data_IF_321165501447
#
_entry.id   IF_321165501447
#
_cell.length_a   1.000
_cell.length_b   1.000
_cell.length_c   1.000
_cell.angle_alpha   90.00
_cell.angle_beta   90.00
_cell.angle_gamma   90.00
#
_symmetry.space_group_name_H-M   'P 1'
#
loop_
_entity.id
_entity.type
_entity.pdbx_description
1 polymer ?
#
# COMPACT_ATOMS: atom_id res chain seq x y z
N UNK A 1 4.91 -116.20 53.88
CA UNK A 1 4.90 -115.95 55.29
C UNK A 1 3.58 -115.09 55.11
N UNK A 2 2.19 -115.92 55.86
CA UNK A 2 0.75 -115.48 56.17
C UNK A 2 1.22 -114.05 56.91
N UNK A 3 1.01 -113.08 56.48
CA UNK A 3 0.68 -111.78 56.86
C UNK A 3 -0.70 -111.35 58.01
N UNK A 4 -0.52 -111.88 59.26
CA UNK A 4 -1.09 -111.59 59.76
C UNK A 4 -1.58 -110.34 60.36
N UNK A 5 -2.61 -109.68 60.00
CA UNK A 5 -3.24 -108.42 60.49
C UNK A 5 -4.26 -108.66 61.65
N UNK A 6 -4.59 -107.98 62.39
CA UNK A 6 -5.41 -108.62 63.49
C UNK A 6 -6.79 -108.54 63.10
N UNK A 7 -7.09 -107.80 62.28
CA UNK A 7 -8.59 -107.09 61.46
C UNK A 7 -8.58 -107.68 59.83
N UNK A 8 -9.84 -108.10 59.43
CA UNK A 8 -9.91 -108.93 58.09
C UNK A 8 -10.11 -107.32 57.35
N UNK A 9 -9.75 -107.07 56.25
CA UNK A 9 -9.85 -105.88 55.55
C UNK A 9 -10.94 -105.99 54.56
N UNK A 10 -11.98 -106.52 54.63
CA UNK A 10 -13.43 -107.08 53.62
C UNK A 10 -14.08 -105.76 53.42
N UNK A 11 -13.64 -104.80 54.51
CA UNK A 11 -14.67 -103.11 53.97
C UNK A 11 -13.44 -102.20 53.29
N UNK A 12 -13.94 -101.69 52.52
CA UNK A 12 -13.53 -100.63 51.41
C UNK A 12 -12.88 -99.84 52.01
N UNK A 13 -11.88 -99.07 51.38
CA UNK A 13 -11.32 -98.37 51.93
C UNK A 13 -12.09 -96.57 52.00
N UNK A 14 -13.12 -96.50 51.68
CA UNK A 14 -13.71 -95.55 51.67
C UNK A 14 -15.10 -95.39 52.93
N UNK A 15 -15.31 -96.53 53.38
CA UNK A 15 -15.88 -96.63 54.37
C UNK A 15 -15.54 -96.74 55.66
N UNK A 16 -14.41 -97.11 55.28
CA UNK A 16 -13.05 -97.49 57.27
C UNK A 16 -12.86 -95.47 57.00
N UNK A 17 -12.59 -94.95 55.65
CA UNK A 17 -12.36 -93.45 56.81
C UNK A 17 -13.89 -92.45 56.54
N UNK A 18 -15.12 -93.12 56.11
CA UNK A 18 -16.19 -92.14 56.38
C UNK A 18 -16.66 -92.64 57.64
N UNK A 19 -17.08 -91.24 58.22
CA UNK A 19 -17.40 -90.72 59.44
C UNK A 19 -16.79 -91.29 60.67
N UNK A 20 -17.57 -92.45 61.14
CA UNK A 20 -16.66 -93.13 62.31
C UNK A 20 -16.69 -94.57 62.20
N UNK A 21 -16.51 -94.63 60.76
CA UNK A 21 -16.23 -96.16 60.66
C UNK A 21 -14.67 -96.67 60.42
N UNK A 22 -13.57 -95.71 61.15
CA UNK A 22 -12.77 -96.07 61.48
C UNK A 22 -12.55 -96.48 63.23
N UNK A 23 -14.20 -96.42 63.77
CA UNK A 23 -13.88 -96.46 65.25
C UNK A 23 -13.97 -98.19 65.36
N UNK A 24 -15.00 -98.81 64.78
CA UNK A 24 -15.09 -100.06 64.76
C UNK A 24 -14.29 -101.16 64.45
N UNK A 25 -13.01 -100.86 63.14
CA UNK A 25 -12.08 -101.24 63.19
C UNK A 25 -10.97 -100.93 64.39
N UNK A 26 -10.89 -100.29 65.05
CA UNK A 26 -9.75 -99.67 66.25
C UNK A 26 -10.42 -100.61 67.36
N UNK A 27 -11.90 -100.78 68.03
CA UNK A 27 -12.03 -101.83 68.60
C UNK A 27 -11.98 -102.56 68.55
N UNK A 28 -12.50 -103.38 67.11
CA UNK A 28 -11.83 -104.44 66.58
C UNK A 28 -10.21 -105.17 67.69
N UNK A 29 -9.51 -104.17 66.67
CA UNK A 29 -7.92 -104.58 66.92
C UNK A 29 -7.51 -104.50 68.58
N UNK A 30 -8.32 -103.21 69.16
CA UNK A 30 -8.46 -103.29 70.42
C UNK A 30 -8.95 -104.58 71.42
N UNK A 31 -9.69 -104.85 71.34
CA UNK A 31 -10.48 -106.16 71.59
C UNK A 31 -9.40 -107.20 71.55
N UNK A 32 -9.16 -107.80 70.23
CA UNK A 32 -8.10 -108.25 69.88
C UNK A 32 -6.29 -108.55 70.60
N UNK A 33 -5.60 -107.25 70.69
CA UNK A 33 -4.55 -107.18 71.26
C UNK A 33 -4.82 -107.01 72.87
N UNK A 34 -6.14 -107.18 73.47
CA UNK A 34 -6.33 -106.85 75.16
C UNK A 34 -6.58 -108.42 74.95
N UNK A 35 -7.44 -109.02 74.68
CA UNK A 35 -8.12 -110.48 74.66
C UNK A 35 -6.98 -110.98 74.91
N UNK A 36 -5.99 -111.20 74.62
CA UNK A 36 -4.26 -112.20 75.10
C UNK A 36 -4.00 -111.59 76.46
N UNK A 37 -4.09 -112.79 77.74
CA UNK A 37 -3.47 -112.77 78.91
C UNK A 37 -2.07 -113.18 78.94
N UNK A 38 -1.15 -112.38 78.52
CA UNK A 38 0.30 -113.29 78.70
C UNK A 38 0.68 -112.39 79.58
N UNK A 39 1.84 -113.68 80.43
CA UNK A 39 2.34 -112.86 81.68
C UNK A 39 3.77 -112.44 81.51
N UNK A 40 3.84 -110.92 81.96
CA UNK A 40 5.05 -110.55 81.86
C UNK A 40 6.54 -110.55 82.22
N UNK A 41 6.57 -111.77 83.64
CA UNK A 41 7.50 -112.06 84.08
C UNK A 41 8.12 -113.21 83.36
N UNK A 42 7.23 -113.92 82.82
CA UNK A 42 7.97 -115.27 81.27
C UNK A 42 8.48 -114.87 80.35
N UNK A 43 9.72 -115.24 79.74
CA UNK A 43 9.98 -114.93 78.49
C UNK A 43 9.02 -115.67 77.59
N UNK A 44 8.48 -116.40 77.84
CA UNK A 44 7.24 -116.95 76.85
C UNK A 44 6.56 -115.78 76.27
N UNK A 45 5.47 -115.02 77.72
CA UNK A 45 4.76 -113.85 77.87
C UNK A 45 5.64 -112.81 76.97
N UNK A 46 6.70 -112.16 77.19
CA UNK A 46 6.82 -111.02 77.15
C UNK A 46 7.26 -111.21 75.55
N UNK A 47 7.27 -112.66 74.94
CA UNK A 47 7.37 -112.51 73.62
C UNK A 47 6.15 -112.70 72.63
N UNK A 48 5.04 -112.79 73.35
CA UNK A 48 3.89 -112.77 73.17
C UNK A 48 3.12 -111.54 72.93
N UNK A 49 3.18 -110.55 74.00
CA UNK A 49 3.07 -109.03 74.19
C UNK A 49 3.87 -108.19 72.81
N UNK A 50 5.26 -108.79 72.84
CA UNK A 50 6.26 -108.01 72.11
C UNK A 50 5.36 -108.54 70.14
N UNK A 51 4.82 -110.10 70.20
CA UNK A 51 4.39 -110.16 68.70
C UNK A 51 2.69 -108.83 68.43
N UNK A 52 1.56 -109.21 69.61
CA UNK A 52 0.62 -108.13 69.45
C UNK A 52 0.96 -106.92 69.30
N UNK A 53 1.82 -106.13 69.87
CA UNK A 53 2.30 -104.66 69.67
C UNK A 53 2.67 -104.95 68.13
N UNK A 54 3.82 -105.45 67.50
CA UNK A 54 4.17 -105.40 66.82
C UNK A 54 2.98 -105.94 65.37
N UNK A 55 2.21 -106.54 65.63
CA UNK A 55 1.04 -107.03 64.45
C UNK A 55 0.15 -105.87 64.97
N UNK A 56 -0.28 -104.61 65.93
CA UNK A 56 -0.84 -103.58 66.09
C UNK A 56 0.16 -102.10 65.21
N UNK A 57 1.29 -102.36 65.41
CA UNK A 57 1.93 -101.48 64.61
C UNK A 57 1.92 -101.74 62.75
N UNK A 58 1.44 -103.07 62.64
CA UNK A 58 1.29 -103.19 61.38
C UNK A 58 0.25 -103.00 60.67
N UNK A 59 -1.13 -102.96 61.48
CA UNK A 59 -1.97 -102.83 61.08
C UNK A 59 -3.02 -101.30 61.18
N UNK A 60 -1.50 -100.92 62.01
CA UNK A 60 -1.91 -99.15 61.70
C UNK A 60 -1.35 -98.40 60.80
N UNK A 61 0.13 -99.10 60.56
CA UNK A 61 1.41 -98.86 58.93
C UNK A 61 -0.27 -99.36 57.82
N UNK A 62 -0.75 -100.35 58.01
CA UNK A 62 -1.94 -100.66 56.55
C UNK A 62 -3.27 -99.52 56.41
N UNK A 63 -3.63 -99.37 57.78
CA UNK A 63 -4.64 -98.34 57.84
C UNK A 63 -4.19 -96.84 57.19
N UNK A 64 -2.64 -96.70 57.74
CA UNK A 64 -2.37 -95.47 57.14
C UNK A 64 -2.12 -95.37 55.28
N UNK A 65 -1.69 -96.24 55.13
CA UNK A 65 -1.45 -96.71 53.68
C UNK A 65 -2.64 -96.95 52.74
N UNK A 66 -4.14 -97.15 53.49
CA UNK A 66 -5.27 -97.27 53.04
C UNK A 66 -5.74 -96.10 52.78
N UNK A 67 -5.50 -94.95 53.65
CA UNK A 67 -5.97 -93.64 53.85
C UNK A 67 -5.40 -92.59 52.77
N UNK A 68 -4.06 -93.39 53.20
CA UNK A 68 -3.26 -92.31 51.80
C UNK A 68 -3.52 -92.88 50.04
N UNK A 69 -3.39 -93.85 49.63
CA UNK A 69 -3.86 -94.29 48.80
C UNK A 69 -5.69 -94.01 48.06
N UNK A 70 -6.52 -94.36 49.17
CA UNK A 70 -7.70 -93.70 48.96
C UNK A 70 -7.66 -92.45 48.37
N UNK A 71 -7.09 -91.31 49.61
CA UNK A 71 -6.90 -89.83 48.98
C UNK A 71 -5.73 -89.33 47.42
N UNK A 72 -5.55 -90.19 47.08
CA UNK A 72 -4.32 -90.16 46.30
C UNK A 72 -5.35 -90.88 44.74
N UNK A 73 -5.76 -91.91 44.80
CA UNK A 73 -7.20 -91.77 44.13
C UNK A 73 -7.98 -91.11 43.84
N UNK A 74 -8.44 -90.46 44.99
CA UNK A 74 -9.45 -89.20 44.82
C UNK A 74 -9.17 -88.05 43.95
N UNK A 75 -7.35 -87.60 44.75
CA UNK A 75 -7.37 -86.79 43.71
C UNK A 75 -6.93 -86.54 42.91
N UNK A 76 -6.51 -88.07 42.37
CA UNK A 76 -6.59 -88.11 41.01
C UNK A 76 -7.47 -88.25 39.80
N UNK A 77 -8.56 -88.73 40.54
CA UNK A 77 -10.02 -88.16 39.69
C UNK A 77 -10.38 -87.18 39.77
N UNK A 78 -10.64 -86.13 40.59
CA UNK A 78 -10.44 -85.26 40.99
C UNK A 78 -9.45 -84.37 39.90
N UNK A 79 -8.49 -84.60 39.26
CA UNK A 79 -7.32 -83.99 38.68
C UNK A 79 -8.41 -84.15 37.07
N UNK A 80 -8.46 -85.77 37.11
CA UNK A 80 -8.96 -85.98 35.66
C UNK A 80 -10.55 -84.95 35.64
N UNK A 81 -11.35 -85.04 36.11
CA UNK A 81 -12.17 -83.95 36.40
C UNK A 81 -12.15 -82.61 35.99
N UNK A 82 -11.21 -82.58 36.57
CA UNK A 82 -10.62 -80.26 36.62
C UNK A 82 -10.38 -80.24 34.81
N UNK A 83 -9.39 -81.55 34.31
CA UNK A 83 -8.90 -81.46 33.14
C UNK A 83 -9.88 -81.60 32.16
N UNK A 84 -10.97 -82.24 32.51
CA UNK A 84 -12.04 -82.51 31.39
C UNK A 84 -13.12 -81.36 31.34
N UNK A 85 -13.41 -80.75 32.33
CA UNK A 85 -14.12 -80.00 32.65
C UNK A 85 -13.48 -78.08 32.01
N UNK A 86 -11.66 -78.13 31.80
CA UNK A 86 -10.86 -77.02 31.23
C UNK A 86 -11.18 -77.53 29.56
N UNK A 87 -10.67 -78.70 29.40
CA UNK A 87 -10.99 -78.95 28.11
C UNK A 87 -12.17 -78.95 27.03
N UNK A 88 -13.17 -78.87 27.92
CA UNK A 88 -15.06 -78.52 27.81
C UNK A 88 -14.69 -77.41 26.98
N UNK A 89 -14.50 -76.42 28.30
CA UNK A 89 -14.53 -75.26 28.16
C UNK A 89 -13.85 -74.20 27.13
N UNK A 90 -12.71 -74.53 26.67
CA UNK A 90 -11.95 -74.59 26.10
C UNK A 90 -12.30 -74.53 24.69
N UNK A 91 -13.04 -75.78 24.19
CA UNK A 91 -13.37 -76.18 23.07
C UNK A 91 -14.90 -75.74 22.82
N UNK A 92 -15.64 -75.64 23.63
CA UNK A 92 -17.16 -74.95 23.35
C UNK A 92 -16.88 -73.32 23.00
N UNK A 93 -15.73 -72.79 23.81
CA UNK A 93 -15.82 -71.25 23.68
C UNK A 93 -14.66 -71.10 22.10
N UNK A 94 -14.04 -71.99 21.67
CA UNK A 94 -13.68 -72.07 20.43
C UNK A 94 -14.86 -72.53 19.33
N UNK A 95 -15.22 -73.38 19.65
CA UNK A 95 -16.52 -73.79 18.70
C UNK A 95 -17.75 -72.54 18.49
N UNK A 96 -18.01 -71.85 20.13
CA UNK A 96 -18.85 -70.94 19.63
C UNK A 96 -17.98 -69.53 18.79
N UNK A 97 -16.75 -69.34 18.40
CA UNK A 97 -16.01 -68.59 17.97
C UNK A 97 -16.69 -68.67 16.42
N UNK A 98 -15.85 -70.10 15.90
CA UNK A 98 -15.80 -70.53 14.60
C UNK A 98 -17.73 -70.72 14.01
N UNK A 99 -18.45 -70.64 14.99
CA UNK A 99 -19.85 -70.62 14.28
C UNK A 99 -20.43 -69.17 14.42
N UNK A 100 -19.97 -68.39 15.30
CA UNK A 100 -20.47 -67.30 15.08
C UNK A 100 -19.54 -65.92 13.77
N UNK A 101 -18.19 -66.47 13.93
CA UNK A 101 -17.35 -66.30 12.47
C UNK A 101 -17.85 -65.61 11.06
N UNK A 102 -18.98 -66.68 10.89
CA UNK A 102 -19.63 -66.33 9.60
C UNK A 102 -20.70 -65.34 9.47
N UNK A 103 -21.08 -64.69 10.43
CA UNK A 103 -21.78 -63.81 10.63
C UNK A 103 -21.33 -62.31 11.32
N UNK A 104 -19.81 -62.34 12.04
CA UNK A 104 -19.40 -61.27 11.95
C UNK A 104 -18.67 -61.06 10.42
N UNK A 105 -17.77 -62.02 9.86
CA UNK A 105 -17.12 -61.77 8.61
C UNK A 105 -18.34 -60.86 7.79
N UNK A 106 -19.48 -61.24 7.85
CA UNK A 106 -20.92 -60.78 7.16
C UNK A 106 -21.34 -59.11 7.80
N UNK A 107 -21.34 -59.01 8.63
CA UNK A 107 -21.43 -58.07 9.60
C UNK A 107 -20.69 -56.80 9.00
N UNK A 108 -19.27 -57.13 9.50
CA UNK A 108 -17.89 -56.35 9.08
C UNK A 108 -18.12 -56.15 7.12
N UNK A 109 -18.33 -56.83 6.40
CA UNK A 109 -18.43 -56.85 5.10
C UNK A 109 -19.72 -56.08 4.51
N UNK A 110 -20.85 -56.32 5.39
CA UNK A 110 -22.11 -55.28 5.25
C UNK A 110 -21.88 -53.62 5.97
N UNK A 111 -21.12 -53.58 6.45
CA UNK A 111 -21.14 -52.31 7.03
C UNK A 111 -19.64 -51.48 6.02
N UNK A 112 -19.07 -52.24 5.91
CA UNK A 112 -17.85 -51.71 4.59
C UNK A 112 -18.96 -51.31 3.41
N UNK A 113 -19.65 -52.15 2.93
CA UNK A 113 -20.21 -51.90 1.65
C UNK A 113 -21.49 -50.75 2.01
N UNK A 114 -21.83 -50.67 2.90
CA UNK A 114 -22.89 -49.04 3.36
C UNK A 114 -22.56 -48.31 3.78
N UNK A 115 -21.52 -48.03 4.44
CA UNK A 115 -20.17 -47.07 4.59
C UNK A 115 -19.78 -46.60 3.22
N UNK A 116 -19.35 -47.24 2.37
CA UNK A 116 -18.81 -47.12 1.15
C UNK A 116 -19.86 -46.05 0.48
N UNK A 117 -20.97 -47.15 0.53
CA UNK A 117 -22.16 -45.75 -0.40
C UNK A 117 -22.60 -44.46 0.27
N UNK A 118 -22.82 -44.74 1.33
CA UNK A 118 -23.00 -43.25 2.63
C UNK A 118 -21.58 -42.23 2.12
N UNK A 119 -20.25 -42.49 1.89
CA UNK A 119 -19.44 -41.86 1.51
C UNK A 119 -19.17 -41.37 0.52
N UNK A 120 -19.57 -42.46 -0.80
CA UNK A 120 -19.51 -42.28 -2.04
C UNK A 120 -20.80 -40.89 -2.23
N UNK A 121 -21.91 -41.16 -1.57
CA UNK A 121 -22.97 -39.81 -1.38
C UNK A 121 -22.49 -38.32 -1.04
N UNK A 122 -21.64 -38.20 0.33
CA UNK A 122 -21.32 -37.38 0.94
C UNK A 122 -20.07 -36.70 0.31
N UNK A 123 -19.29 -37.22 -0.65
CA UNK A 123 -18.21 -37.29 -1.42
C UNK A 123 -19.16 -36.12 -2.61
N UNK A 124 -20.15 -36.58 -3.52
CA UNK A 124 -20.95 -35.74 -4.49
C UNK A 124 -21.49 -34.88 -3.94
N UNK A 125 -22.28 -34.58 -2.46
CA UNK A 125 -22.73 -33.60 -1.98
C UNK A 125 -21.57 -32.41 -1.73
N UNK A 126 -20.34 -32.77 -1.17
CA UNK A 126 -19.41 -31.54 -0.81
C UNK A 126 -19.01 -30.76 -2.04
N UNK A 127 -19.11 -31.37 -3.41
CA UNK A 127 -18.66 -30.70 -4.58
C UNK A 127 -19.53 -29.61 -4.09
N UNK A 128 -20.65 -29.17 -4.20
CA UNK A 128 -21.89 -27.86 -4.14
C UNK A 128 -21.46 -27.51 -3.04
N UNK A 129 -20.86 -27.85 -1.58
CA UNK A 129 -20.73 -27.08 -0.30
C UNK A 129 -19.56 -26.40 -0.44
N UNK A 130 -18.50 -26.92 -1.25
CA UNK A 130 -17.10 -26.31 -1.33
C UNK A 130 -16.70 -25.17 -2.64
N UNK A 131 -17.88 -25.00 -3.25
CA UNK A 131 -17.81 -24.76 -4.65
C UNK A 131 -17.90 -22.74 -4.09
N UNK A 132 -17.40 -21.99 -3.00
CA UNK A 132 -18.10 -20.65 -2.91
C UNK A 132 -17.15 -19.77 -3.00
N UNK A 133 -15.82 -20.10 -2.83
CA UNK A 133 -14.55 -19.34 -3.44
C UNK A 133 -14.23 -19.45 -4.12
N UNK A 134 -14.70 -20.72 -5.55
CA UNK A 134 -13.99 -21.20 -6.77
C UNK A 134 -13.80 -20.13 -8.19
N UNK A 135 -13.26 -19.96 -8.62
CA UNK A 135 -13.98 -19.53 -10.26
C UNK A 135 -14.64 -20.15 -10.87
N UNK A 136 -15.14 -19.66 -12.18
CA UNK A 136 -16.05 -20.35 -13.16
C UNK A 136 -15.15 -21.62 -14.08
N UNK A 137 -13.85 -21.92 -14.02
CA UNK A 137 -13.49 -22.59 -14.63
C UNK A 137 -13.50 -23.81 -13.42
N UNK A 138 -13.07 -23.37 -12.37
CA UNK A 138 -13.52 -24.27 -11.22
C UNK A 138 -14.60 -25.17 -10.83
N UNK A 139 -15.71 -24.03 -10.95
CA UNK A 139 -16.66 -24.78 -10.56
C UNK A 139 -17.32 -25.32 -11.60
N UNK A 140 -17.35 -25.29 -13.09
CA UNK A 140 -17.33 -26.22 -14.57
C UNK A 140 -16.67 -27.70 -14.50
N UNK A 141 -15.61 -27.42 -13.61
CA UNK A 141 -14.60 -28.92 -13.56
C UNK A 141 -15.59 -29.80 -12.34
N UNK A 142 -15.85 -28.96 -11.32
CA UNK A 142 -17.04 -29.69 -10.53
C UNK A 142 -18.03 -30.10 -11.22
N UNK A 143 -18.81 -29.24 -11.74
CA UNK A 143 -19.93 -30.17 -12.56
C UNK A 143 -19.52 -31.25 -13.48
N UNK A 144 -18.26 -31.06 -13.89
CA UNK A 144 -18.22 -32.30 -14.91
C UNK A 144 -17.17 -33.76 -14.40
N UNK A 145 -17.33 -33.25 -13.37
CA UNK A 145 -16.44 -34.80 -12.37
C UNK A 145 -17.86 -35.60 -11.92
N UNK A 146 -18.91 -34.30 -11.41
CA UNK A 146 -20.44 -34.77 -10.66
C UNK A 146 -21.10 -35.63 -11.79
N UNK A 147 -20.99 -35.10 -13.37
CA UNK A 147 -21.74 -35.60 -14.35
C UNK A 147 -21.31 -36.56 -14.70
N UNK A 148 -20.00 -36.97 -14.59
CA UNK A 148 -19.38 -38.53 -14.76
C UNK A 148 -19.19 -39.20 -13.81
N UNK A 149 -20.06 -39.25 -12.91
CA UNK A 149 -20.23 -39.75 -11.69
C UNK A 149 -21.50 -40.80 -12.21
N UNK A 150 -21.34 -41.92 -12.39
CA UNK A 150 -22.47 -42.98 -12.74
C UNK A 150 -23.28 -43.75 -11.49
N UNK A 151 -24.35 -43.52 -11.40
CA UNK A 151 -25.19 -43.88 -10.39
C UNK A 151 -26.32 -44.48 -11.65
N UNK A 152 -26.14 -45.90 -11.23
CA UNK A 152 -26.27 -47.43 -11.24
C UNK A 152 -26.67 -48.52 -10.52
N UNK A 153 -27.17 -49.29 -10.45
CA UNK A 153 -27.36 -50.81 -9.46
C UNK A 153 -26.54 -51.17 -8.77
N UNK A 154 -25.19 -51.11 -8.92
CA UNK A 154 -23.96 -50.60 -8.19
C UNK A 154 -24.49 -50.11 -7.31
N UNK A 155 -24.78 -49.21 -6.39
CA UNK A 155 -25.41 -48.24 -5.45
C UNK A 155 -26.36 -49.06 -4.98
N UNK A 156 -26.86 -50.21 -5.55
CA UNK A 156 -27.76 -50.73 -4.66
C UNK A 156 -29.25 -50.02 -3.90
N UNK A 157 -29.37 -50.10 -2.55
CA UNK A 157 -30.41 -49.65 -2.40
C UNK A 157 -30.38 -48.03 -1.91
N UNK A 158 -29.45 -47.28 -2.18
CA UNK A 158 -28.76 -46.21 -1.72
C UNK A 158 -28.67 -45.28 -3.30
N UNK A 159 -29.03 -46.29 -4.23
CA UNK A 159 -28.97 -45.45 -5.73
C UNK A 159 -29.87 -44.28 -5.83
N UNK A 160 -31.31 -44.46 -5.27
CA UNK A 160 -32.38 -43.37 -5.52
C UNK A 160 -31.75 -42.02 -4.76
N UNK A 161 -30.79 -42.66 -3.80
CA UNK A 161 -30.42 -41.17 -2.74
C UNK A 161 -29.35 -40.72 -3.58
N UNK A 162 -28.40 -41.72 -3.81
CA UNK A 162 -27.39 -41.10 -4.70
C UNK A 162 -27.79 -40.54 -5.87
N UNK A 163 -28.45 -40.53 -6.97
CA UNK A 163 -29.37 -39.94 -8.04
C UNK A 163 -30.23 -38.63 -7.22
N UNK A 164 -30.52 -38.54 -6.68
CA UNK A 164 -31.45 -37.70 -6.12
C UNK A 164 -29.92 -36.54 -5.68
N UNK A 165 -28.71 -36.72 -4.58
CA UNK A 165 -28.45 -36.22 -4.05
C UNK A 165 -26.90 -35.58 -5.51
N UNK A 166 -26.83 -36.01 -6.26
CA UNK A 166 -26.45 -36.01 -7.65
C UNK A 166 -27.15 -34.76 -8.52
N UNK A 167 -28.04 -34.85 -8.36
CA UNK A 167 -29.09 -33.86 -9.49
C UNK A 167 -28.99 -32.40 -8.26
N UNK A 168 -28.97 -32.35 -7.15
CA UNK A 168 -29.75 -31.69 -6.57
C UNK A 168 -27.88 -30.49 -6.32
N UNK A 169 -26.78 -32.23 -6.47
CA UNK A 169 -25.55 -30.98 -6.29
C UNK A 169 -25.75 -30.04 -7.71
N UNK A 170 -25.25 -31.17 -8.77
CA UNK A 170 -25.91 -30.38 -10.43
C UNK A 170 -26.32 -29.02 -9.95
N UNK A 171 -27.70 -28.99 -9.93
CA UNK A 171 -28.20 -28.35 -9.79
C UNK A 171 -27.81 -26.69 -8.85
N UNK A 172 -27.21 -27.01 -7.65
CA UNK A 172 -26.63 -26.03 -7.07
C UNK A 172 -25.28 -25.83 -7.54
N UNK A 173 -24.67 -26.65 -8.21
CA UNK A 173 -23.10 -26.07 -9.12
C UNK A 173 -23.86 -25.01 -10.02
N UNK A 174 -24.31 -25.67 -11.05
CA UNK A 174 -24.81 -24.56 -12.27
C UNK A 174 -25.59 -23.15 -11.72
N UNK A 175 -26.16 -23.20 -10.47
CA UNK A 175 -26.56 -21.68 -10.01
C UNK A 175 -25.22 -20.93 -9.82
N UNK A 176 -24.09 -21.33 -8.76
CA UNK A 176 -22.96 -21.47 -8.31
C UNK A 176 -22.56 -20.47 -9.84
N UNK A 177 -22.32 -21.17 -10.85
CA UNK A 177 -21.40 -21.30 -12.07
C UNK A 177 -22.04 -20.06 -12.66
N UNK A 178 -23.39 -19.80 -12.74
CA UNK A 178 -24.08 -18.68 -13.34
C UNK A 178 -24.19 -17.51 -12.91
N UNK A 179 -23.81 -17.71 -11.18
CA UNK A 179 -23.22 -16.20 -10.78
C UNK A 179 -21.90 -15.92 -10.87
N UNK A 180 -21.54 -16.78 -10.60
CA UNK A 180 -19.53 -16.46 -10.88
C UNK A 180 -18.89 -15.90 -12.65
N UNK A 181 -19.94 -16.75 -13.35
CA UNK A 181 -19.25 -15.64 -14.68
C UNK A 181 -20.15 -14.04 -14.80
N UNK A 182 -21.25 -14.55 -14.30
CA UNK A 182 -21.89 -13.00 -14.10
C UNK A 182 -20.99 -11.51 -13.19
N UNK A 183 -20.77 -12.30 -12.59
CA UNK A 183 -19.75 -11.79 -11.64
C UNK A 183 -18.24 -11.46 -12.42
N UNK A 184 -17.94 -12.38 -12.82
CA UNK A 184 -16.91 -12.28 -13.18
C UNK A 184 -16.88 -11.38 -14.71
N UNK A 185 -17.42 -11.33 -15.58
CA UNK A 185 -18.15 -10.35 -16.45
C UNK A 185 -17.85 -9.12 -16.34
N UNK A 186 -19.05 -8.64 -15.38
CA UNK A 186 -18.97 -7.50 -14.58
C UNK A 186 -17.56 -6.85 -14.24
N UNK A 187 -16.68 -7.57 -13.21
CA UNK A 187 -15.48 -7.19 -12.85
C UNK A 187 -14.39 -6.93 -14.45
N UNK A 188 -14.83 -7.66 -15.24
CA UNK A 188 -13.95 -7.69 -16.83
C UNK A 188 -14.70 -6.30 -17.31
N UNK A 189 -15.75 -5.92 -17.53
CA UNK A 189 -16.26 -4.86 -18.05
C UNK A 189 -16.02 -3.57 -17.31
N UNK A 190 -16.00 -3.78 -16.12
CA UNK A 190 -15.87 -2.40 -15.48
C UNK A 190 -14.48 -2.34 -15.65
N UNK A 191 -13.09 -3.15 -15.75
CA UNK A 191 -12.02 -3.36 -15.55
C UNK A 191 -11.48 -2.43 -17.21
N UNK A 192 -12.14 -3.09 -18.42
CA UNK A 192 -12.41 -2.45 -19.71
C UNK A 192 -12.89 -0.93 -19.06
N UNK A 193 -13.85 -0.31 -18.58
CA UNK A 193 -14.40 1.16 -18.73
C UNK A 193 -13.29 1.99 -17.87
N UNK A 194 -12.58 1.23 -17.20
CA UNK A 194 -11.43 2.25 -16.33
C UNK A 194 -10.56 2.38 -17.03
N UNK A 195 -9.96 1.15 -18.20
CA UNK A 195 -8.76 1.57 -18.77
C UNK A 195 -9.58 2.71 -19.76
N UNK A 196 -10.32 2.65 -20.51
CA UNK A 196 -10.94 3.42 -21.73
C UNK A 196 -11.12 5.04 -21.35
N UNK A 197 -11.67 4.61 -20.27
CA UNK A 197 -11.32 5.93 -19.19
C UNK A 197 -9.74 6.71 -18.70
N UNK A 198 -8.62 6.06 -18.27
CA UNK A 198 -7.45 6.45 -18.35
C UNK A 198 -7.10 6.78 -19.38
N UNK A 199 -7.21 6.07 -20.69
CA UNK A 199 -7.00 6.45 -22.13
C UNK A 199 -7.46 7.66 -22.41
N UNK A 200 -8.44 7.82 -22.30
CA UNK A 200 -9.22 8.94 -22.67
C UNK A 200 -8.41 10.52 -22.06
N UNK A 201 -8.46 10.33 -20.48
CA UNK A 201 -8.29 11.32 -20.15
C UNK A 201 -6.53 11.96 -20.06
N UNK A 202 -5.86 10.68 -20.68
CA UNK A 202 -4.59 10.90 -21.29
C UNK A 202 -4.32 11.72 -22.40
N UNK A 203 -5.15 11.18 -23.13
CA UNK A 203 -5.30 11.79 -24.54
C UNK A 203 -5.61 13.33 -24.73
N UNK A 204 -6.67 13.66 -23.55
CA UNK A 204 -6.54 15.22 -23.27
C UNK A 204 -6.00 15.53 -22.51
N UNK A 205 -5.42 14.99 -22.05
CA UNK A 205 -4.04 15.33 -20.97
C UNK A 205 -2.99 15.91 -22.14
N UNK A 206 -2.83 15.37 -23.52
CA UNK A 206 -1.81 15.48 -24.13
C UNK A 206 -2.00 16.32 -25.37
N UNK A 207 -3.52 16.19 -25.48
CA UNK A 207 -4.31 17.69 -26.36
C UNK A 207 -4.30 18.84 -25.69
N UNK A 208 -4.41 18.80 -24.24
CA UNK A 208 -4.17 20.33 -23.50
C UNK A 208 -2.84 20.53 -23.71
N UNK A 209 -1.86 19.36 -23.17
CA UNK A 209 -0.30 20.20 -23.30
C UNK A 209 -0.06 20.68 -24.73
N UNK A 210 -0.49 19.88 -26.08
CA UNK A 210 -0.08 20.09 -27.16
C UNK A 210 -0.44 21.32 -27.64
N UNK A 211 -1.67 21.39 -27.17
CA UNK A 211 -2.47 22.96 -27.52
C UNK A 211 -1.77 24.06 -26.87
N UNK A 212 -1.56 23.42 -25.59
CA UNK A 212 -0.68 24.86 -24.51
C UNK A 212 0.25 24.93 -25.23
N UNK A 213 1.34 24.15 -25.97
CA UNK A 213 2.61 24.74 -26.24
C UNK A 213 2.10 25.30 -27.62
N UNK A 214 0.96 24.99 -28.54
CA UNK A 214 1.33 25.39 -29.75
C UNK A 214 0.56 26.67 -29.53
N UNK A 215 -0.03 27.47 -28.21
CA UNK A 215 -0.33 28.76 -28.21
C UNK A 215 0.85 29.67 -27.19
N UNK A 216 1.34 28.79 -26.83
CA UNK A 216 2.56 29.47 -26.03
C UNK A 216 4.02 29.91 -27.25
N UNK A 217 3.66 28.83 -28.12
CA UNK A 217 4.49 28.97 -29.78
C UNK A 217 3.40 30.83 -30.51
N UNK A 218 2.63 30.83 -30.49
CA UNK A 218 1.73 31.96 -31.26
C UNK A 218 1.73 32.86 -30.60
N UNK A 219 1.92 33.14 -28.97
CA UNK A 219 2.11 34.56 -28.04
C UNK A 219 3.31 34.72 -28.22
N UNK A 220 4.50 34.20 -28.17
CA UNK A 220 6.04 34.05 -28.52
C UNK A 220 5.91 34.64 -29.35
N UNK A 221 5.63 34.35 -31.14
CA UNK A 221 5.74 34.80 -32.25
C UNK A 221 4.97 35.93 -32.28
N UNK A 222 3.43 36.38 -31.48
CA UNK A 222 3.05 37.48 -31.79
C UNK A 222 3.61 38.87 -30.81
N UNK A 223 4.34 38.38 -29.64
CA UNK A 223 4.74 39.27 -29.12
C UNK A 223 6.40 39.60 -29.89
N UNK A 224 7.15 38.77 -30.52
CA UNK A 224 8.18 38.69 -31.19
C UNK A 224 7.87 40.03 -32.10
N UNK A 225 6.68 39.82 -32.96
CA UNK A 225 6.18 40.16 -34.22
C UNK A 225 6.03 42.24 -33.41
N UNK A 226 4.97 42.12 -32.50
CA UNK A 226 4.94 43.45 -31.81
C UNK A 226 5.83 44.02 -31.34
N UNK A 227 7.23 43.70 -31.02
CA UNK A 227 8.37 43.99 -30.57
C UNK A 227 8.82 44.26 -31.59
N UNK A 228 9.06 43.67 -32.90
CA UNK A 228 9.47 44.49 -34.14
C UNK A 228 8.52 45.55 -34.97
N UNK A 229 7.17 45.63 -34.84
CA UNK A 229 7.14 46.56 -35.10
C UNK A 229 7.15 48.30 -34.48
N UNK A 230 7.33 47.83 -32.63
CA UNK A 230 7.81 48.70 -31.95
C UNK A 230 9.02 49.39 -31.79
N UNK A 231 10.02 48.12 -32.33
CA UNK A 231 11.19 48.94 -32.62
C UNK A 231 11.41 49.14 -33.87
N UNK A 232 10.64 49.11 -34.55
CA UNK A 232 10.63 49.99 -36.61
C UNK A 232 9.86 50.99 -35.62
N UNK A 233 8.58 51.31 -35.53
CA UNK A 233 7.81 52.64 -34.97
C UNK A 233 8.98 53.52 -34.20
N UNK A 234 9.58 53.18 -33.36
CA UNK A 234 10.59 53.93 -32.60
C UNK A 234 11.91 54.01 -33.35
N UNK A 235 12.23 53.28 -34.32
CA UNK A 235 13.56 53.75 -35.10
C UNK A 235 13.12 54.89 -36.19
N UNK A 236 12.06 54.82 -36.39
CA UNK A 236 11.34 55.35 -37.22
C UNK A 236 10.92 56.80 -36.66
N UNK A 237 10.53 57.17 -35.47
CA UNK A 237 10.47 58.38 -34.54
C UNK A 237 11.33 58.88 -34.24
N UNK A 238 12.55 57.99 -33.96
CA UNK A 238 14.23 58.33 -33.64
C UNK A 238 14.72 59.30 -34.83
N UNK A 239 14.37 58.53 -36.05
CA UNK A 239 15.07 59.25 -37.35
C UNK A 239 14.10 60.41 -37.88
N UNK A 240 12.97 60.45 -37.66
CA UNK A 240 12.05 61.65 -37.62
C UNK A 240 12.50 63.20 -36.65
N UNK A 241 12.51 62.90 -35.47
CA UNK A 241 13.34 63.21 -34.36
C UNK A 241 14.50 64.00 -34.74
N UNK A 242 15.66 62.97 -35.45
CA UNK A 242 16.94 63.34 -36.06
C UNK A 242 16.77 64.38 -36.89
N UNK A 243 16.13 63.87 -37.75
CA UNK A 243 15.76 64.78 -39.09
C UNK A 243 15.34 66.22 -38.60
N UNK A 244 14.02 66.30 -37.76
CA UNK A 244 14.07 67.32 -37.42
C UNK A 244 14.38 68.49 -36.48
N UNK A 245 15.00 67.50 -35.84
CA UNK A 245 16.32 68.84 -35.10
C UNK A 245 17.36 68.84 -35.79
N UNK A 246 17.79 68.04 -36.74
CA UNK A 246 18.79 68.62 -38.04
C UNK A 246 18.40 69.48 -39.05
N UNK A 247 16.91 69.65 -39.55
CA UNK A 247 16.28 70.63 -40.34
C UNK A 247 16.21 72.26 -39.56
N UNK A 248 15.81 71.89 -37.95
CA UNK A 248 15.53 73.09 -36.96
C UNK A 248 17.20 73.85 -36.68
N UNK A 249 18.08 72.67 -36.70
CA UNK A 249 19.40 73.64 -36.19
C UNK A 249 19.86 73.87 -37.58
N UNK A 250 19.70 73.74 -38.82
CA UNK A 250 19.82 73.95 -39.90
C UNK A 250 19.07 75.76 -40.32
N UNK A 251 17.75 76.23 -39.77
CA UNK A 251 16.99 77.04 -39.74
C UNK A 251 17.06 77.96 -38.81
N UNK A 252 17.69 77.23 -37.84
CA UNK A 252 18.55 78.47 -36.54
C UNK A 252 19.74 78.60 -37.00
N UNK A 253 20.35 78.22 -37.79
CA UNK A 253 22.07 78.24 -38.20
C UNK A 253 21.47 79.39 -39.47
N UNK A 254 20.32 78.89 -40.08
CA UNK A 254 20.55 80.37 -41.22
C UNK A 254 20.14 81.53 -41.06
N UNK A 255 19.09 81.53 -40.18
CA UNK A 255 18.81 82.52 -39.61
C UNK A 255 19.22 83.21 -38.56
N UNK A 256 20.57 82.82 -37.73
CA UNK A 256 21.75 83.21 -36.99
C UNK A 256 22.83 83.96 -38.27
N UNK A 257 22.12 82.77 -38.93
CA UNK A 257 23.66 83.81 -40.47
C UNK A 257 23.42 84.92 -41.46
N UNK A 258 21.81 84.79 -41.73
CA UNK A 258 21.06 86.06 -41.82
C UNK A 258 20.78 87.37 -40.91
N UNK A 259 20.68 87.12 -39.67
CA UNK A 259 20.51 87.72 -38.38
C UNK A 259 22.18 88.82 -37.80
N UNK A 260 22.80 88.23 -38.09
CA UNK A 260 24.42 88.28 -38.46
C UNK A 260 24.45 89.17 -39.71
N UNK A 261 24.32 88.61 -40.70
CA UNK A 261 24.74 90.09 -42.12
C UNK A 261 23.71 91.06 -41.47
N UNK A 262 22.50 90.85 -41.26
CA UNK A 262 21.34 92.45 -41.20
C UNK A 262 21.90 92.99 -40.41
N UNK A 263 22.37 92.71 -39.08
CA UNK A 263 23.31 93.00 -37.98
C UNK A 263 24.45 93.79 -38.60
N UNK A 264 25.16 93.17 -39.16
CA UNK A 264 26.67 93.27 -40.02
C UNK A 264 25.85 94.99 -41.04
N UNK A 265 25.43 94.79 -41.51
CA UNK A 265 24.81 95.78 -42.51
C UNK A 265 24.05 96.89 -41.66
N UNK A 266 23.42 96.73 -40.96
CA UNK A 266 22.66 97.73 -40.13
C UNK A 266 23.99 98.86 -38.91
N UNK A 267 24.80 97.84 -38.50
CA UNK A 267 26.35 98.41 -37.63
C UNK A 267 26.82 99.28 -38.90
N UNK A 268 27.16 99.16 -40.26
CA UNK A 268 27.71 99.89 -40.83
C UNK A 268 27.06 101.08 -41.56
N UNK A 269 25.47 100.80 -42.20
CA UNK A 269 24.26 102.02 -41.90
C UNK A 269 24.32 103.35 -40.65
N UNK A 270 24.32 102.54 -39.80
CA UNK A 270 24.77 103.53 -37.99
C UNK A 270 25.88 104.32 -38.22
N UNK A 271 26.86 103.53 -38.72
CA UNK A 271 28.79 104.24 -38.16
C UNK A 271 28.80 105.39 -39.57
N UNK A 272 27.50 105.24 -40.59
CA UNK A 272 27.65 106.27 -42.22
C UNK A 272 26.88 107.51 -42.02
N UNK A 273 25.56 106.98 -41.13
CA UNK A 273 24.59 108.15 -40.78
C UNK A 273 25.30 108.76 -39.32
N UNK A 274 25.83 108.00 -38.37
CA UNK A 274 26.43 109.21 -37.46
C UNK A 274 27.88 109.88 -37.93
N UNK A 275 28.53 109.40 -39.00
CA UNK A 275 29.59 110.08 -39.72
C UNK A 275 28.58 111.56 -40.40
N UNK A 276 27.79 111.42 -41.09
CA UNK A 276 26.99 112.13 -41.66
C UNK A 276 26.57 113.59 -41.14
N UNK A 277 25.60 113.26 -39.79
CA UNK A 277 25.17 114.00 -38.97
C UNK A 277 25.91 114.99 -37.93
N UNK A 278 27.16 114.15 -37.61
CA UNK A 278 28.75 115.35 -36.94
C UNK A 278 29.35 115.97 -38.25
N UNK A 279 29.46 115.90 -39.12
CA UNK A 279 30.05 116.65 -40.38
C UNK A 279 28.66 117.79 -40.65
N UNK A 280 27.79 118.15 -40.88
CA UNK A 280 26.34 118.79 -41.11
C UNK A 280 26.41 119.74 -39.78
N UNK A 281 26.31 119.20 -38.41
CA UNK A 281 26.34 120.16 -37.14
C UNK A 281 27.51 121.22 -37.08
N UNK A 282 28.52 120.89 -37.72
CA UNK A 282 30.25 121.73 -37.55
C UNK A 282 29.98 122.82 -38.11
N UNK A 283 29.09 122.44 -39.58
CA UNK A 283 29.17 123.69 -40.48
C UNK A 283 28.40 124.49 -40.34
N UNK A 284 27.23 124.13 -39.64
CA UNK A 284 25.78 125.32 -39.36
C UNK A 284 26.56 126.30 -38.18
N UNK A 285 27.27 125.45 -37.36
CA UNK A 285 28.02 126.41 -36.48
C UNK A 285 29.06 127.77 -36.66
N UNK A 286 29.43 127.58 -37.82
CA UNK A 286 30.71 128.31 -38.45
C UNK A 286 29.89 129.37 -39.21
N UNK A 287 28.67 129.37 -39.92
CA UNK A 287 28.54 130.02 -40.84
C UNK A 287 27.38 131.35 -40.02
N UNK A 288 26.77 130.52 -38.89
CA UNK A 288 25.81 131.34 -38.05
C UNK A 288 26.55 132.52 -37.43
N UNK A 289 27.73 132.51 -36.97
CA UNK A 289 28.74 133.16 -36.08
C UNK A 289 29.11 134.68 -36.91
N UNK A 290 29.33 133.93 -38.37
CA UNK A 290 29.91 135.21 -39.39
C UNK A 290 28.73 136.07 -39.79
N UNK A 291 27.76 136.09 -39.94
CA UNK A 291 26.94 136.67 -40.22
C UNK A 291 26.21 137.48 -39.25
N UNK A 292 26.02 137.12 -37.78
CA UNK A 292 25.59 137.93 -36.59
C UNK A 292 26.55 139.47 -36.38
N UNK A 293 28.08 138.86 -36.86
CA UNK A 293 29.30 139.94 -36.99
C UNK A 293 29.34 141.12 -37.96
N UNK A 294 28.95 140.68 -39.14
CA UNK A 294 28.49 141.67 -40.11
C UNK A 294 27.37 142.88 -39.99
N UNK A 295 26.45 141.93 -39.49
CA UNK A 295 25.33 143.00 -39.30
C UNK A 295 25.37 144.35 -38.30
N UNK A 296 26.11 143.94 -37.17
CA UNK A 296 26.20 145.11 -36.19
C UNK A 296 27.27 145.68 -36.53
N UNK A 297 28.81 145.58 -37.62
CA UNK A 297 29.25 145.92 -38.12
C UNK A 297 28.71 147.21 -38.94
N UNK A 298 27.77 146.91 -39.75
CA UNK A 298 27.32 147.48 -40.88
C UNK A 298 26.10 148.70 -39.99
N UNK A 299 25.18 148.34 -38.80
CA UNK A 299 24.66 149.09 -38.35
C UNK A 299 25.28 150.39 -37.87
N UNK A 300 26.30 150.16 -36.77
CA UNK A 300 27.51 150.95 -36.54
C UNK A 300 27.58 152.10 -37.66
N UNK A 301 28.07 151.48 -38.62
CA UNK A 301 28.73 152.10 -39.87
C UNK A 301 27.67 152.91 -40.62
N UNK A 302 26.28 153.03 -40.30
CA UNK A 302 25.04 153.46 -40.73
C UNK A 302 25.08 154.49 -39.94
N UNK A 303 25.04 154.47 -38.61
CA UNK A 303 24.51 155.13 -37.99
C UNK A 303 25.67 156.76 -38.00
N UNK A 304 26.87 156.23 -38.29
CA UNK A 304 27.71 157.66 -38.19
C UNK A 304 27.45 158.08 -39.60
N UNK A 305 26.98 157.72 -41.19
CA UNK A 305 26.75 158.31 -42.04
C UNK A 305 25.40 158.89 -41.77
N UNK A 306 24.60 158.63 -40.74
CA UNK A 306 23.48 159.65 -40.90
C UNK A 306 23.60 160.53 -39.87
N UNK A 307 24.62 160.86 -39.12
CA UNK A 307 25.27 161.92 -38.67
C UNK A 307 26.16 162.90 -39.62
N UNK A 308 25.90 162.87 -40.49
CA UNK A 308 27.10 163.58 -41.29
C UNK A 308 28.21 163.18 -41.90
N UNK A 309 28.84 162.23 -41.98
CA UNK A 309 29.85 161.82 -41.98
C UNK A 309 30.11 160.73 -43.36
N UNK A 310 30.81 161.34 -43.88
CA UNK A 310 31.36 160.19 -45.34
C UNK A 310 31.66 158.45 -45.39
N UNK A 311 31.00 158.28 -46.07
CA UNK A 311 30.60 156.74 -46.10
C UNK A 311 32.30 156.21 -45.89
N UNK A 312 33.58 156.73 -46.73
CA UNK A 312 34.81 155.95 -46.51
C UNK A 312 35.23 156.04 -45.37
N UNK A 313 34.90 157.50 -44.64
CA UNK A 313 35.78 157.69 -43.04
C UNK A 313 34.99 157.32 -41.89
N UNK A 314 33.42 156.87 -42.22
CA UNK A 314 32.75 156.05 -41.45
C UNK A 314 32.96 154.44 -41.19
N UNK A 315 33.77 154.02 -42.60
CA UNK A 315 33.40 152.70 -42.51
C UNK A 315 35.34 152.28 -41.85
N UNK A 316 36.30 153.44 -41.98
CA UNK A 316 37.48 153.22 -41.53
C UNK A 316 37.42 153.32 -39.94
N UNK A 317 36.38 154.09 -39.45
CA UNK A 317 36.19 154.65 -38.22
C UNK A 317 35.66 153.17 -37.50
N UNK A 318 34.75 152.61 -37.83
CA UNK A 318 34.04 150.79 -37.45
C UNK A 318 35.18 149.97 -37.42
N UNK A 319 36.17 150.09 -39.15
CA UNK A 319 36.82 149.23 -38.91
C UNK A 319 38.69 149.58 -37.86
N UNK A 320 38.94 150.56 -37.07
CA UNK A 320 40.24 151.03 -36.54
C UNK A 320 38.69 149.99 -34.95
N UNK A 321 37.79 150.37 -34.82
CA UNK A 321 36.99 150.31 -33.20
C UNK A 321 36.97 148.95 -33.33
N UNK A 322 36.77 147.60 -34.13
CA UNK A 322 36.72 146.28 -34.42
C UNK A 322 38.24 145.85 -34.36
N UNK A 323 38.90 146.34 -34.51
CA UNK A 323 40.18 146.15 -34.56
C UNK A 323 40.84 146.38 -33.28
N UNK A 324 40.20 147.12 -32.21
CA UNK A 324 40.45 147.88 -31.24
C UNK A 324 41.87 149.05 -31.13
N UNK A 325 41.72 149.53 -32.29
CA UNK A 325 43.13 150.44 -32.43
C UNK A 325 42.76 151.84 -32.18
N UNK A 326 41.71 152.02 -31.35
CA UNK A 326 41.27 153.22 -30.73
C UNK A 326 40.89 153.30 -29.40
N UNK A 327 41.91 153.35 -28.25
CA UNK A 327 41.77 153.01 -27.35
C UNK A 327 40.82 153.73 -26.32
N UNK A 328 39.40 152.76 -25.72
CA UNK A 328 38.63 153.36 -25.10
C UNK A 328 37.18 153.04 -25.35
N UNK A 329 37.46 152.62 -26.69
CA UNK A 329 36.02 152.86 -27.66
C UNK A 329 36.17 150.92 -28.54
N UNK A 330 34.54 150.49 -28.14
CA UNK A 330 34.72 148.41 -28.83
C UNK A 330 32.71 148.76 -29.15
N UNK A 331 32.98 147.91 -30.38
CA UNK A 331 31.46 147.52 -30.76
C UNK A 331 31.15 146.03 -30.27
N UNK A 332 29.83 145.96 -29.27
CA UNK A 332 29.73 144.60 -28.66
C UNK A 332 29.10 144.18 -29.87
N UNK A 333 29.16 142.63 -29.75
CA UNK A 333 28.43 141.71 -30.80
C UNK A 333 27.41 140.87 -30.48
#
# INVERSE_FOLDING_TARGET
MTTELIASPDVQPVQIFAGNGLDAVLEEITSKAKSVVADADTAKGRKTIASIAHQVARSKTYLDSLGKDLVADQKAQIKKVDSERKRMRDYLDNLKTEVRKPLTDWEEAENLRVAAHKNGIACIERYATECSELDSEDIQRFIDIVQRVIIDERWEEFEPQAARVKEETLRALNQALEKRKAHEQQQAELAQLLREKAEREQKEREERIAQEAAERVRKEAELEKQAAIEAKERAEREAKESAERAERQAKEAAERAEQEKREAVERERQRAEAERRAAEEEQRLKEANKTHCRKINNAAKKAFIDQGFQEKTAQKIVELIVRGSIPNISINY
#
